data_IF_161442008299
#
_entry.id   IF_161442008299
#
_cell.length_a   1.000
_cell.length_b   1.000
_cell.length_c   1.000
_cell.angle_alpha   90.00
_cell.angle_beta   90.00
_cell.angle_gamma   90.00
#
_symmetry.space_group_name_H-M   'P 1'
#
loop_
_entity.id
_entity.type
_entity.pdbx_description
1 polymer ?
#
# COMPACT_ATOMS: atom_id res chain seq x y z
N UNK A 1 -47.33 20.53 4.98
CA UNK A 1 -46.39 20.41 6.01
C UNK A 1 -44.83 19.95 5.20
N UNK A 2 -44.30 21.25 5.26
CA UNK A 2 -42.93 20.94 4.33
C UNK A 2 -41.63 20.62 5.03
N UNK A 3 -41.16 19.33 5.07
CA UNK A 3 -39.79 19.34 5.82
C UNK A 3 -38.27 20.04 5.06
N UNK A 4 -37.98 20.70 5.59
CA UNK A 4 -36.53 20.83 4.74
C UNK A 4 -35.26 20.00 5.47
N UNK A 5 -34.84 19.08 4.99
CA UNK A 5 -33.41 18.72 5.10
C UNK A 5 -32.19 19.83 4.80
N UNK A 6 -31.56 19.95 6.00
CA UNK A 6 -30.22 20.67 5.49
C UNK A 6 -29.15 19.57 5.54
N UNK A 7 -28.83 19.19 4.65
CA UNK A 7 -27.21 18.53 4.43
C UNK A 7 -26.00 20.04 5.08
N UNK A 8 -25.23 19.36 5.99
CA UNK A 8 -23.93 19.66 6.45
C UNK A 8 -22.73 19.29 5.43
N UNK A 9 -22.60 20.17 4.96
CA UNK A 9 -20.76 19.60 4.35
C UNK A 9 -20.05 19.89 5.32
N UNK A 10 -19.56 18.69 5.40
CA UNK A 10 -18.50 18.50 6.38
C UNK A 10 -16.89 19.02 5.24
N UNK A 11 -16.71 19.89 5.81
CA UNK A 11 -15.26 20.73 5.15
C UNK A 11 -13.81 20.05 5.23
N UNK A 12 -13.77 19.28 4.38
CA UNK A 12 -12.30 18.75 3.87
C UNK A 12 -10.61 20.22 4.54
N UNK A 13 -10.60 19.60 5.68
CA UNK A 13 -9.28 20.37 6.19
C UNK A 13 -7.79 20.17 5.50
N UNK A 14 -8.06 20.65 4.11
CA UNK A 14 -6.54 20.56 3.43
C UNK A 14 -5.24 20.72 4.43
N UNK A 15 -4.75 19.79 5.06
CA UNK A 15 -3.42 20.05 5.75
C UNK A 15 -2.45 20.13 4.46
N UNK A 16 -1.92 21.52 3.96
CA UNK A 16 -1.05 21.73 3.89
C UNK A 16 0.24 21.51 3.97
N UNK A 17 0.80 20.22 3.05
CA UNK A 17 2.08 19.31 3.42
C UNK A 17 3.37 20.64 4.04
N UNK A 18 4.09 20.31 4.59
CA UNK A 18 5.01 21.29 4.70
C UNK A 18 6.26 21.50 3.64
N UNK A 19 6.56 22.31 2.99
CA UNK A 19 7.26 22.44 2.18
C UNK A 19 8.71 22.06 2.11
N UNK A 20 8.79 20.90 1.55
CA UNK A 20 10.19 19.99 1.68
C UNK A 20 11.30 21.05 1.24
N UNK A 21 11.01 22.31 0.40
CA UNK A 21 11.57 23.14 -0.68
C UNK A 21 13.09 24.18 0.51
N UNK A 22 13.13 23.68 2.00
CA UNK A 22 13.89 24.13 2.67
C UNK A 22 15.40 23.51 2.50
N UNK A 23 15.19 22.01 2.25
CA UNK A 23 16.27 21.09 2.25
C UNK A 23 17.05 20.83 0.71
N UNK A 24 16.73 21.29 -0.04
CA UNK A 24 17.09 21.00 -1.40
C UNK A 24 17.16 19.76 -2.23
N UNK A 25 16.80 18.88 -1.11
CA UNK A 25 16.09 17.57 -1.75
C UNK A 25 14.86 16.85 -0.86
N UNK A 26 14.52 15.57 -1.27
CA UNK A 26 13.52 14.90 -0.74
C UNK A 26 14.04 13.39 0.23
N UNK A 27 13.08 13.02 1.41
CA UNK A 27 13.37 11.99 2.03
C UNK A 27 12.72 11.24 2.44
N UNK A 28 12.88 10.25 1.82
CA UNK A 28 12.35 8.90 1.08
C UNK A 28 12.24 8.22 2.01
N UNK A 29 11.10 7.10 2.68
CA UNK A 29 11.63 5.85 3.52
C UNK A 29 10.99 5.19 1.99
N UNK A 30 12.24 4.10 1.75
CA UNK A 30 12.41 3.22 0.72
C UNK A 30 11.67 1.74 1.43
N UNK A 31 11.23 1.48 2.39
CA UNK A 31 11.03 0.21 2.89
C UNK A 31 9.73 0.23 4.28
N UNK A 32 8.30 -0.08 3.99
CA UNK A 32 7.41 -0.42 4.95
C UNK A 32 6.54 -0.70 4.29
N UNK A 33 5.36 -1.05 5.35
CA UNK A 33 4.22 -2.03 5.24
C UNK A 33 2.83 -0.84 5.90
N UNK A 34 1.89 -1.02 5.01
CA UNK A 34 0.67 -0.16 5.56
C UNK A 34 -0.27 -1.68 5.31
N UNK A 35 -1.44 -1.84 7.20
CA UNK A 35 -2.31 -2.72 6.15
C UNK A 35 -3.52 -2.31 6.79
N UNK A 36 -4.71 -2.49 6.45
CA UNK A 36 -6.01 -2.18 6.76
C UNK A 36 -6.50 -2.34 8.16
N UNK A 37 -6.85 -1.01 8.78
CA UNK A 37 -7.37 -0.90 10.33
C UNK A 37 -8.79 -2.40 10.15
N UNK A 38 -9.40 -2.37 11.31
CA UNK A 38 -10.48 -2.99 11.50
C UNK A 38 -11.42 -2.20 10.60
N UNK A 39 -12.19 -0.77 10.57
CA UNK A 39 -12.96 -0.78 9.89
C UNK A 39 -12.57 -0.67 8.19
N UNK A 40 -11.78 -0.42 7.93
CA UNK A 40 -10.97 -0.80 6.39
C UNK A 40 -10.88 -2.40 5.97
N UNK A 41 -10.48 -3.22 6.91
CA UNK A 41 -10.62 -4.53 6.92
C UNK A 41 -11.69 -4.98 6.42
N UNK A 42 -13.32 -4.83 6.07
CA UNK A 42 -14.48 -4.94 5.60
C UNK A 42 -14.22 -4.87 4.49
N UNK A 43 -13.57 -3.68 3.61
CA UNK A 43 -13.71 -3.77 2.26
C UNK A 43 -12.05 -4.08 1.51
N UNK A 44 -11.10 -4.42 2.60
CA UNK A 44 -9.86 -5.31 2.09
C UNK A 44 -9.03 -5.58 2.91
N UNK A 45 -10.01 -7.05 3.30
CA UNK A 45 -9.76 -8.39 3.59
C UNK A 45 -8.26 -8.78 3.87
N UNK A 46 -7.73 -9.06 4.87
CA UNK A 46 -6.53 -10.06 5.42
C UNK A 46 -6.23 -10.89 4.71
N UNK A 47 -5.51 -11.68 3.78
CA UNK A 47 -5.27 -12.89 3.54
C UNK A 47 -5.24 -14.02 4.74
N UNK A 48 -5.71 -15.07 4.11
CA UNK A 48 -5.54 -16.26 5.36
C UNK A 48 -4.62 -16.72 6.47
N UNK A 49 -5.14 -16.33 7.85
CA UNK A 49 -3.78 -16.38 8.84
C UNK A 49 -2.96 -15.66 8.95
N UNK A 50 -3.21 -14.54 7.98
CA UNK A 50 -2.38 -13.32 7.78
C UNK A 50 -2.75 -11.92 8.83
N UNK A 51 -3.80 -11.78 9.87
CA UNK A 51 -4.49 -11.33 10.55
C UNK A 51 -3.50 -10.39 11.39
N UNK A 52 -3.33 -9.14 11.58
CA UNK A 52 -1.99 -8.45 11.97
C UNK A 52 -2.45 -8.75 13.71
N UNK A 53 -1.45 -8.63 14.66
CA UNK A 53 -2.08 -8.67 16.03
C UNK A 53 -2.50 -7.56 16.47
N UNK A 54 -3.39 -7.95 17.40
CA UNK A 54 -4.67 -6.95 17.83
C UNK A 54 -4.30 -5.43 18.24
N UNK A 55 -3.46 -5.46 18.86
CA UNK A 55 -2.55 -4.68 19.28
C UNK A 55 -2.07 -2.82 18.16
N UNK A 56 -1.81 -4.02 17.08
CA UNK A 56 -1.18 -3.11 15.89
C UNK A 56 -2.25 -3.27 14.71
N UNK A 57 -2.82 -3.78 14.92
CA UNK A 57 -4.90 -3.44 14.16
C UNK A 57 -4.28 -2.38 13.47
N UNK A 58 -5.06 -1.30 15.00
CA UNK A 58 -5.58 -0.06 14.42
C UNK A 58 -3.93 1.13 14.17
N UNK A 59 -2.67 0.59 13.80
CA UNK A 59 -1.50 1.28 14.34
C UNK A 59 -0.55 1.75 12.79
N UNK A 60 -1.27 1.08 11.78
CA UNK A 60 -0.28 1.00 10.01
C UNK A 60 -0.97 1.34 9.08
N UNK A 61 -2.55 1.34 9.42
CA UNK A 61 -3.13 2.85 7.93
C UNK A 61 -2.33 3.32 7.22
N UNK A 62 -2.73 3.81 6.54
CA UNK A 62 -2.46 4.80 5.23
C UNK A 62 -2.35 6.34 5.89
N UNK A 63 -3.44 6.15 6.85
CA UNK A 63 -3.69 7.65 7.03
C UNK A 63 -2.67 7.53 8.32
N UNK A 64 -2.19 6.65 9.15
CA UNK A 64 -1.93 6.60 10.22
C UNK A 64 -0.35 6.96 10.00
N UNK A 65 0.13 6.55 8.87
CA UNK A 65 1.53 6.86 8.24
C UNK A 65 1.70 7.70 7.76
N UNK A 66 1.10 9.11 6.99
CA UNK A 66 1.02 10.14 7.01
C UNK A 66 1.29 11.24 7.94
N UNK A 67 0.43 10.77 9.44
CA UNK A 67 0.66 11.06 10.62
C UNK A 67 2.09 11.47 10.70
N UNK A 68 2.63 10.25 10.79
CA UNK A 68 4.17 9.59 11.09
C UNK A 68 4.95 10.43 9.88
N UNK A 69 4.74 10.04 9.14
CA UNK A 69 5.57 11.11 7.70
C UNK A 69 5.94 12.47 8.50
N UNK A 70 4.69 13.16 9.11
CA UNK A 70 4.82 14.89 9.03
C UNK A 70 5.73 14.45 10.37
N UNK A 71 5.54 13.59 11.02
CA UNK A 71 6.37 13.52 12.62
C UNK A 71 7.84 13.51 12.35
N UNK A 72 7.75 12.68 11.61
CA UNK A 72 9.62 12.14 10.95
C UNK A 72 9.85 12.90 9.89
N UNK A 73 9.50 13.77 9.51
CA UNK A 73 10.26 14.65 8.74
C UNK A 73 10.01 14.09 6.74
N UNK A 74 9.42 13.26 6.86
CA UNK A 74 9.55 12.01 5.26
C UNK A 74 8.32 12.73 4.51
N UNK A 75 9.40 12.96 2.99
CA UNK A 75 8.67 13.69 2.19
C UNK A 75 7.69 12.33 1.45
N UNK A 76 8.34 11.22 1.04
CA UNK A 76 7.58 9.99 0.59
C UNK A 76 7.83 9.23 0.94
N UNK A 77 7.24 7.95 0.58
CA UNK A 77 7.14 6.73 1.01
C UNK A 77 7.14 5.44 -0.28
N UNK A 78 7.77 4.63 -0.15
CA UNK A 78 7.78 3.09 -0.91
C UNK A 78 7.20 2.17 -0.39
N UNK A 79 5.63 1.92 -0.46
CA UNK A 79 5.00 1.37 0.34
C UNK A 79 5.17 -0.62 -0.23
N UNK A 80 6.15 -1.46 0.45
CA UNK A 80 6.34 -2.57 0.06
C UNK A 80 4.86 -3.54 0.66
N UNK A 81 4.31 -3.91 -0.76
CA UNK A 81 2.87 -4.95 -0.81
C UNK A 81 3.01 -5.91 0.61
N UNK A 82 2.55 -5.24 1.89
CA UNK A 82 2.34 -6.20 2.91
C UNK A 82 1.80 -7.91 2.82
N UNK A 83 2.45 -9.25 3.55
CA UNK A 83 1.74 -10.34 3.53
C UNK A 83 0.40 -10.01 4.14
N UNK A 84 0.14 -8.87 5.24
CA UNK A 84 -1.53 -9.29 5.59
C UNK A 84 -2.24 -9.09 4.97
N UNK A 85 -2.24 -8.83 3.41
CA UNK A 85 -3.43 -8.73 2.22
C UNK A 85 -2.39 -9.63 0.98
N UNK A 86 -1.08 -10.56 1.33
CA UNK A 86 -1.39 -11.31 0.20
C UNK A 86 -0.66 -10.85 -1.35
N UNK A 87 -1.36 -11.53 -2.07
CA UNK A 87 -1.32 -10.64 -3.38
C UNK A 87 -2.62 -10.24 -4.00
N UNK A 88 -3.50 -9.80 -2.62
CA UNK A 88 -4.24 -8.47 -3.40
C UNK A 88 -3.71 -7.25 -2.97
N UNK A 89 -3.95 -6.30 -4.22
CA UNK A 89 -2.68 -5.18 -3.89
C UNK A 89 -3.85 -3.66 -3.95
N UNK A 90 -5.33 -4.44 -3.73
CA UNK A 90 -6.41 -3.13 -3.43
C UNK A 90 -6.20 -2.02 -2.41
N UNK A 91 -5.85 -2.53 -1.27
CA UNK A 91 -5.52 -1.58 -0.13
C UNK A 91 -4.50 -0.63 -0.43
N UNK A 92 -3.27 -1.55 -0.78
CA UNK A 92 -2.27 -0.37 -1.36
C UNK A 92 -2.13 0.52 -2.52
N UNK A 93 -3.13 0.15 -3.45
CA UNK A 93 -3.21 0.76 -4.47
C UNK A 93 -4.23 1.78 -4.05
N UNK A 94 -5.52 1.87 -3.24
CA UNK A 94 -6.24 2.73 -2.95
C UNK A 94 -5.65 3.71 -1.82
N UNK A 95 -4.59 3.33 -0.71
CA UNK A 95 -3.52 4.51 -0.32
C UNK A 95 -3.15 5.12 -1.42
N UNK A 96 -1.86 4.84 -2.59
CA UNK A 96 -1.13 5.51 -3.42
C UNK A 96 -2.86 6.60 -4.23
N UNK A 97 -3.24 6.30 -4.71
CA UNK A 97 -4.68 6.83 -4.79
C UNK A 97 -5.00 8.06 -4.57
N UNK A 98 -5.24 7.63 -2.68
CA UNK A 98 -5.50 9.09 -1.81
C UNK A 98 -4.15 10.07 -1.57
N UNK A 99 -3.01 9.57 -2.05
CA UNK A 99 -1.62 10.33 -2.02
C UNK A 99 -0.95 9.92 -2.96
N UNK A 100 -0.75 10.11 -4.17
CA UNK A 100 -0.52 9.98 -5.40
C UNK A 100 1.44 10.41 -5.50
N UNK A 101 1.48 11.73 -5.51
CA UNK A 101 2.50 12.42 -4.77
C UNK A 101 3.17 12.16 -4.12
N UNK A 102 2.51 11.29 -2.47
CA UNK A 102 3.63 11.14 -1.90
C UNK A 102 3.85 9.53 -1.61
N UNK A 103 3.04 8.72 -2.32
CA UNK A 103 3.08 6.96 -1.97
C UNK A 103 3.77 6.52 -3.39
N UNK A 104 4.50 5.71 -3.10
CA UNK A 104 4.62 4.82 -4.77
C UNK A 104 4.69 3.10 -3.96
N UNK A 105 4.00 2.01 -4.33
CA UNK A 105 3.61 1.11 -4.53
C UNK A 105 5.13 0.34 -4.78
N UNK A 106 5.55 -0.99 -4.12
CA UNK A 106 6.22 -2.48 -4.73
C UNK A 106 5.28 -3.13 -4.68
N UNK A 107 5.13 -4.24 -5.63
CA UNK A 107 4.38 -5.44 -5.66
C UNK A 107 4.59 -6.10 -4.99
N UNK A 108 3.61 -7.25 -4.30
CA UNK A 108 4.33 -8.82 -4.26
C UNK A 108 4.02 -9.71 -5.86
N UNK A 109 4.89 -10.39 -6.41
CA UNK A 109 4.58 -11.12 -7.71
C UNK A 109 4.06 -12.89 -6.95
N UNK A 110 2.90 -13.29 -7.47
CA UNK A 110 2.31 -14.36 -6.88
C UNK A 110 3.15 -15.77 -8.01
N UNK A 111 3.94 -16.28 -7.55
CA UNK A 111 4.65 -17.18 -8.34
C UNK A 111 3.69 -18.18 -9.01
N UNK A 112 2.30 -18.47 -8.60
CA UNK A 112 1.59 -19.44 -8.99
C UNK A 112 1.10 -19.25 -10.59
N UNK A 113 1.57 -17.68 -10.95
CA UNK A 113 0.72 -17.16 -11.91
C UNK A 113 1.54 -17.58 -12.99
N UNK A 114 1.26 -18.27 -14.27
CA UNK A 114 1.52 -17.89 -15.35
C UNK A 114 2.55 -17.10 -16.21
N UNK A 115 3.46 -17.02 -17.09
CA UNK A 115 4.32 -15.84 -17.44
C UNK A 115 3.67 -14.61 -17.88
N UNK A 116 2.28 -15.32 -18.92
CA UNK A 116 1.44 -14.12 -19.58
C UNK A 116 0.49 -13.47 -18.62
N UNK A 117 0.10 -14.23 -17.03
CA UNK A 117 -0.56 -13.50 -16.03
C UNK A 117 0.26 -12.59 -15.16
N UNK A 118 1.27 -13.16 -14.96
CA UNK A 118 2.14 -12.17 -14.62
C UNK A 118 2.15 -10.83 -15.51
N UNK A 119 3.15 -10.81 -16.16
CA UNK A 119 3.23 -9.87 -17.22
C UNK A 119 2.11 -9.14 -17.46
N UNK A 120 0.97 -9.24 -17.23
CA UNK A 120 -0.52 -9.09 -17.06
C UNK A 120 -0.66 -7.98 -15.79
N UNK A 121 -0.64 -8.68 -14.96
CA UNK A 121 -0.36 -8.28 -13.72
C UNK A 121 0.14 -7.35 -13.52
N UNK A 122 1.39 -7.09 -14.00
CA UNK A 122 2.64 -6.26 -13.61
C UNK A 122 2.13 -4.88 -14.30
N UNK A 123 1.67 -4.87 -15.73
CA UNK A 123 0.85 -4.15 -16.55
C UNK A 123 0.15 -2.99 -15.74
N UNK A 124 -1.31 -3.53 -15.00
CA UNK A 124 -1.89 -3.19 -14.53
C UNK A 124 -1.78 -2.80 -12.88
N UNK A 125 -0.84 -3.12 -12.56
CA UNK A 125 -0.27 -2.31 -11.39
C UNK A 125 0.80 -1.50 -11.66
N UNK A 126 1.18 -1.41 -12.91
CA UNK A 126 2.06 -0.21 -13.25
C UNK A 126 1.50 1.04 -13.51
N UNK A 127 0.21 0.50 -13.62
CA UNK A 127 -0.85 1.64 -13.91
C UNK A 127 -1.95 2.40 -12.56
N UNK A 128 -1.46 1.88 -11.56
CA UNK A 128 -2.08 2.05 -10.21
C UNK A 128 -1.09 2.59 -9.35
N UNK A 129 0.24 3.24 -9.99
CA UNK A 129 1.48 3.54 -9.28
C UNK A 129 2.54 2.83 -8.57
N UNK A 130 2.00 1.60 -9.00
CA UNK A 130 2.89 0.23 -8.39
C UNK A 130 4.68 0.66 -9.13
N UNK A 131 5.96 0.70 -8.92
CA UNK A 131 7.10 0.89 -9.55
C UNK A 131 8.38 -0.08 -9.15
N UNK A 132 7.98 -1.57 -8.88
CA UNK A 132 8.95 -1.85 -8.22
C UNK A 132 7.95 -3.29 -8.17
N UNK A 133 8.86 -4.96 -7.96
CA UNK A 133 8.48 -5.90 -7.70
C UNK A 133 9.15 -6.43 -6.81
N UNK A 134 8.32 -7.38 -5.55
CA UNK A 134 9.19 -8.05 -4.81
C UNK A 134 8.90 -9.51 -4.96
N UNK A 135 10.07 -10.23 -5.20
CA UNK A 135 10.03 -11.53 -4.76
C UNK A 135 10.31 -11.99 -4.02
N UNK A 136 9.29 -13.16 -3.37
CA UNK A 136 9.58 -13.91 -1.79
C UNK A 136 9.82 -15.05 -1.85
N UNK A 137 10.88 -15.62 -1.97
CA UNK A 137 11.24 -17.25 -2.26
C UNK A 137 10.60 -17.83 -1.44
N UNK A 138 10.24 -17.35 0.14
CA UNK A 138 9.54 -18.41 1.01
C UNK A 138 8.65 -18.37 0.67
N UNK A 139 7.82 -18.27 -0.12
CA UNK A 139 6.03 -18.06 -0.46
C UNK A 139 6.31 -19.15 -2.43
N UNK A 140 7.37 -19.62 -2.17
CA UNK A 140 7.81 -20.77 -3.82
C UNK A 140 7.05 -21.94 -3.00
N UNK A 141 6.56 -22.95 -4.19
CA UNK A 141 7.07 -24.31 -3.93
C UNK A 141 8.40 -25.07 -3.56
N UNK A 142 8.53 -25.52 -2.20
CA UNK A 142 9.58 -26.06 -1.85
C UNK A 142 10.25 -27.47 -3.12
N UNK A 143 9.42 -27.92 -4.04
CA UNK A 143 9.57 -28.97 -4.88
C UNK A 143 10.12 -28.24 -6.42
N UNK A 144 10.07 -26.59 -6.21
CA UNK A 144 10.43 -26.23 -7.23
C UNK A 144 11.93 -26.23 -7.68
N UNK A 145 12.47 -27.35 -8.56
CA UNK A 145 13.88 -27.80 -8.69
C UNK A 145 14.00 -27.02 -9.90
N UNK A 146 13.63 -25.61 -10.33
CA UNK A 146 14.50 -25.43 -11.77
C UNK A 146 15.47 -24.27 -10.98
N UNK A 147 16.59 -24.78 -11.94
CA UNK A 147 18.19 -24.07 -11.33
C UNK A 147 18.10 -22.61 -11.46
N UNK A 148 18.65 -21.55 -10.04
CA UNK A 148 18.84 -20.52 -10.50
C UNK A 148 19.67 -20.01 -11.81
N UNK A 149 19.63 -20.43 -12.47
CA UNK A 149 20.21 -19.99 -13.65
C UNK A 149 19.34 -19.78 -14.79
N UNK A 150 18.11 -20.40 -14.75
CA UNK A 150 16.84 -19.94 -15.59
C UNK A 150 15.70 -19.77 -15.21
N UNK A 151 15.67 -18.58 -14.07
CA UNK A 151 14.92 -17.53 -13.65
C UNK A 151 15.60 -16.29 -13.64
#
# INVERSE_FOLDING_TARGET
>A
MSTSVSASALAATSVRGSSSSERGYKIIDSHLHVWADEAESKTYPYADGQTPPLQLQNRASSTQLLFEMVNARVDGALIVQPINHGFDHSYVAAAIAASPSIFKGMMLHDPSMSPDAAVARLEELLLLGFVGVRFNPYLWDSNDDRPMSEQ
#
